data_IF_994435088451
#
_entry.id   IF_994435088451
#
_cell.length_a   1.000
_cell.length_b   1.000
_cell.length_c   1.000
_cell.angle_alpha   90.00
_cell.angle_beta   90.00
_cell.angle_gamma   90.00
#
_symmetry.space_group_name_H-M   'P 1'
#
loop_
_entity.id
_entity.type
_entity.pdbx_description
1 polymer ?
#
# COMPACT_ATOMS: atom_id res chain seq x y z
N UNK A 1 0.40 40.93 51.37
CA UNK A 1 0.18 42.65 51.54
C UNK A 1 -0.51 43.36 50.50
N UNK A 2 -1.87 43.69 50.48
CA UNK A 2 -2.81 44.82 50.36
C UNK A 2 -3.12 44.64 48.67
N UNK A 3 -4.39 43.64 48.70
CA UNK A 3 -5.30 45.00 48.91
C UNK A 3 -5.16 45.71 47.61
N UNK A 4 -6.32 46.17 46.59
CA UNK A 4 -7.20 47.47 46.40
C UNK A 4 -8.42 47.46 45.16
N UNK A 5 -9.15 47.56 45.53
CA UNK A 5 -10.74 47.40 44.84
C UNK A 5 -10.19 48.89 44.21
N UNK A 6 -11.12 49.24 43.39
CA UNK A 6 -11.43 50.50 43.07
C UNK A 6 -13.08 50.40 42.25
N UNK A 7 -13.67 50.93 43.24
CA UNK A 7 -15.23 50.74 42.56
C UNK A 7 -15.90 52.01 41.56
N UNK A 8 -16.04 52.20 40.60
CA UNK A 8 -16.82 53.50 40.10
C UNK A 8 -18.08 52.78 40.10
N UNK A 9 -19.05 54.05 40.76
CA UNK A 9 -20.15 53.89 40.44
C UNK A 9 -20.69 54.87 39.52
N UNK A 10 -21.75 54.40 38.79
CA UNK A 10 -23.03 54.84 38.71
C UNK A 10 -22.91 56.29 37.89
N UNK A 11 -23.59 56.50 36.64
CA UNK A 11 -24.39 57.59 35.71
C UNK A 11 -25.66 56.85 34.99
N UNK A 12 -26.84 56.53 35.91
CA UNK A 12 -28.15 56.45 35.54
C UNK A 12 -28.63 57.52 34.22
N UNK A 13 -28.90 57.51 33.83
CA UNK A 13 -29.14 58.34 32.51
C UNK A 13 -30.41 58.16 31.82
N UNK A 14 -31.84 58.05 32.31
CA UNK A 14 -32.84 58.28 31.49
C UNK A 14 -32.93 58.87 30.38
N UNK A 15 -32.76 58.37 29.12
CA UNK A 15 -33.86 58.99 28.05
C UNK A 15 -34.96 58.18 27.74
N UNK A 16 -36.02 58.72 27.89
CA UNK A 16 -37.46 58.58 27.53
C UNK A 16 -37.27 58.54 26.19
N UNK A 17 -37.14 57.87 25.34
CA UNK A 17 -37.68 58.47 23.41
C UNK A 17 -38.67 57.64 23.59
N UNK A 18 -40.00 58.11 23.43
CA UNK A 18 -41.23 57.55 22.68
C UNK A 18 -41.31 57.62 21.21
N UNK A 19 -40.58 56.40 21.02
CA UNK A 19 -40.80 56.59 19.25
C UNK A 19 -41.96 55.44 19.34
N UNK A 20 -42.83 56.05 19.00
CA UNK A 20 -44.12 55.10 18.55
C UNK A 20 -43.58 54.90 16.99
N UNK A 21 -42.80 53.69 16.95
CA UNK A 21 -42.36 53.21 15.66
C UNK A 21 -43.34 51.59 15.62
N UNK A 22 -44.01 51.94 14.29
CA UNK A 22 -45.21 51.18 13.87
C UNK A 22 -44.49 49.91 13.88
N UNK A 23 -45.13 48.99 14.70
CA UNK A 23 -45.03 47.52 14.10
C UNK A 23 -45.25 47.63 12.91
N UNK A 24 -44.18 47.45 12.22
CA UNK A 24 -44.04 46.34 11.10
C UNK A 24 -44.49 45.10 11.42
N UNK A 25 -45.77 43.96 10.96
CA UNK A 25 -45.58 43.19 11.21
C UNK A 25 -44.53 42.53 10.71
N UNK A 26 -43.10 42.17 11.49
CA UNK A 26 -42.40 41.16 10.41
C UNK A 26 -42.85 40.38 10.35
N UNK A 27 -42.85 39.95 8.89
CA UNK A 27 -43.71 38.47 8.82
C UNK A 27 -42.31 37.34 9.40
N UNK A 28 -43.36 36.81 10.12
CA UNK A 28 -42.72 35.43 10.90
C UNK A 28 -42.71 34.15 9.97
N UNK A 29 -41.19 34.24 9.20
CA UNK A 29 -40.90 33.12 8.43
C UNK A 29 -41.38 31.60 9.13
N UNK A 30 -42.37 30.42 8.63
CA UNK A 30 -42.09 29.00 9.66
C UNK A 30 -40.81 28.86 8.92
N UNK A 31 -40.38 27.64 10.25
CA UNK A 31 -38.94 26.96 9.81
C UNK A 31 -39.30 25.96 8.51
N UNK A 32 -38.31 25.95 7.88
CA UNK A 32 -38.38 24.44 6.81
C UNK A 32 -38.48 23.34 7.69
N UNK A 33 -39.31 22.49 7.23
CA UNK A 33 -38.94 21.13 8.21
C UNK A 33 -39.62 19.83 7.28
N UNK A 34 -38.77 19.35 7.28
CA UNK A 34 -39.13 17.56 6.68
C UNK A 34 -39.77 16.81 7.08
N UNK A 35 -40.81 15.77 6.78
CA UNK A 35 -40.97 14.44 7.50
C UNK A 35 -39.95 13.76 8.26
N UNK A 36 -39.15 13.74 7.59
CA UNK A 36 -37.79 12.62 7.56
C UNK A 36 -36.31 13.47 7.89
N UNK A 37 -35.30 12.95 8.51
CA UNK A 37 -33.26 13.72 8.30
C UNK A 37 -33.11 12.82 7.44
N UNK A 38 -33.49 11.42 7.43
CA UNK A 38 -33.01 10.05 6.84
C UNK A 38 -33.68 9.75 5.81
N UNK A 39 -33.25 9.10 4.81
CA UNK A 39 -34.12 8.48 3.54
C UNK A 39 -33.57 7.07 2.76
N UNK A 40 -33.72 6.10 3.31
CA UNK A 40 -33.21 4.84 2.84
C UNK A 40 -33.81 4.46 1.22
N UNK A 41 -33.31 4.04 0.15
CA UNK A 41 -33.58 4.05 -0.85
C UNK A 41 -32.63 2.56 -1.24
N UNK A 42 -34.07 1.65 -1.91
CA UNK A 42 -33.10 0.38 -2.27
C UNK A 42 -33.22 -0.11 -3.40
N UNK A 43 -32.18 0.23 -4.05
CA UNK A 43 -32.28 -0.01 -5.97
C UNK A 43 -32.68 -1.31 -6.14
N UNK A 44 -32.62 -2.49 -5.30
CA UNK A 44 -33.38 -3.62 -5.64
C UNK A 44 -35.23 -3.81 -5.73
N UNK A 45 -35.21 -3.35 -4.77
CA UNK A 45 -36.74 -2.98 -4.98
C UNK A 45 -37.41 -1.90 -5.18
N UNK A 46 -37.20 -0.33 -5.07
CA UNK A 46 -37.75 0.45 -5.93
C UNK A 46 -36.65 1.37 -5.57
N UNK A 47 -36.43 2.54 -6.30
CA UNK A 47 -35.29 3.18 -7.13
C UNK A 47 -35.95 4.71 -6.42
N UNK A 48 -37.12 4.35 -5.86
CA UNK A 48 -37.77 6.27 -5.57
C UNK A 48 -37.66 6.01 -4.35
N UNK A 49 -37.80 7.07 -3.87
CA UNK A 49 -38.61 7.29 -2.48
C UNK A 49 -39.03 9.05 -2.45
N UNK A 50 -39.87 8.86 -1.45
CA UNK A 50 -40.53 10.69 -0.94
C UNK A 50 -40.16 11.03 0.71
N UNK A 51 -39.83 12.81 0.45
CA UNK A 51 -40.10 13.26 1.28
C UNK A 51 -40.96 14.22 1.29
N UNK A 52 -41.83 14.62 2.59
CA UNK A 52 -42.91 15.34 2.36
C UNK A 52 -42.59 16.55 3.05
N UNK A 53 -42.52 17.69 2.83
CA UNK A 53 -42.47 19.10 3.46
C UNK A 53 -43.83 19.44 4.65
N UNK A 54 -42.98 19.53 5.80
CA UNK A 54 -43.97 19.41 7.10
C UNK A 54 -44.55 20.90 7.06
N UNK A 55 -43.62 21.74 6.65
CA UNK A 55 -43.80 23.25 7.17
C UNK A 55 -42.64 24.12 6.36
N UNK A 56 -43.45 25.13 6.18
CA UNK A 56 -42.30 26.01 4.91
C UNK A 56 -43.10 27.13 4.59
N UNK A 57 -42.49 28.04 4.20
CA UNK A 57 -42.90 29.15 3.29
C UNK A 57 -43.31 29.15 1.97
N UNK A 58 -43.58 28.06 1.15
CA UNK A 58 -43.51 27.34 -0.58
C UNK A 58 -42.29 28.01 -1.19
N UNK A 59 -42.35 28.01 -3.03
CA UNK A 59 -41.50 28.24 -3.55
C UNK A 59 -40.48 27.76 -3.29
N UNK A 60 -40.39 26.12 -3.23
CA UNK A 60 -38.99 25.47 -2.53
C UNK A 60 -38.48 24.78 -4.12
N UNK A 61 -37.02 24.90 -3.21
CA UNK A 61 -36.16 24.53 -4.46
C UNK A 61 -35.28 23.34 -3.74
N UNK A 62 -34.74 22.14 -4.89
CA UNK A 62 -34.05 21.03 -4.10
C UNK A 62 -32.61 20.58 -4.91
N UNK A 63 -31.74 20.27 -4.19
CA UNK A 63 -30.59 19.82 -4.60
C UNK A 63 -29.71 19.13 -3.95
N UNK A 64 -29.02 18.10 -4.66
CA UNK A 64 -28.74 17.03 -4.26
C UNK A 64 -27.17 17.54 -4.38
N UNK A 65 -26.40 16.80 -3.17
CA UNK A 65 -24.95 16.86 -2.93
C UNK A 65 -24.28 15.89 -4.06
N UNK A 66 -24.61 14.88 -4.25
CA UNK A 66 -24.37 14.37 -5.22
C UNK A 66 -25.25 13.66 -6.53
N UNK A 67 -25.54 14.12 -7.51
CA UNK A 67 -26.39 13.94 -8.20
C UNK A 67 -25.80 12.88 -9.19
N UNK A 68 -24.92 12.16 -9.34
CA UNK A 68 -24.60 10.92 -10.06
C UNK A 68 -25.29 9.72 -8.88
N UNK A 69 -25.87 9.56 -7.92
CA UNK A 69 -25.93 8.67 -6.40
C UNK A 69 -27.47 8.84 -6.33
N UNK A 70 -27.67 10.52 -6.13
CA UNK A 70 -29.15 10.64 -5.87
C UNK A 70 -29.78 12.29 -7.21
N UNK A 71 -30.82 11.99 -8.11
CA UNK A 71 -31.26 12.85 -7.87
C UNK A 71 -32.96 13.52 -7.03
N UNK A 72 -33.03 14.51 -7.50
CA UNK A 72 -34.54 14.86 -6.56
C UNK A 72 -35.57 16.01 -7.45
N UNK A 73 -36.94 15.91 -7.13
CA UNK A 73 -37.19 17.00 -8.08
C UNK A 73 -38.51 17.05 -7.13
N UNK A 74 -39.06 18.56 -7.42
CA UNK A 74 -40.41 18.78 -6.71
C UNK A 74 -41.40 18.67 -7.02
N UNK A 75 -42.20 17.89 -6.17
CA UNK A 75 -44.26 17.90 -6.83
C UNK A 75 -44.97 18.76 -5.84
N UNK A 76 -45.33 20.17 -5.74
CA UNK A 76 -45.71 20.70 -4.68
C UNK A 76 -45.12 20.74 -3.53
N UNK A 77 -45.57 19.98 -2.28
CA UNK A 77 -45.05 19.97 -0.88
C UNK A 77 -44.22 18.37 -1.06
N UNK A 78 -43.91 17.68 -1.98
CA UNK A 78 -43.00 16.37 -2.33
C UNK A 78 -42.00 16.32 -2.96
N UNK A 79 -40.97 16.05 -2.37
CA UNK A 79 -39.73 16.10 -3.04
C UNK A 79 -40.08 14.30 -3.55
N UNK A 80 -39.42 14.21 -4.80
CA UNK A 80 -39.44 13.06 -5.43
C UNK A 80 -38.15 12.54 -5.48
N UNK A 81 -37.37 12.08 -4.85
CA UNK A 81 -36.22 11.52 -4.73
C UNK A 81 -35.65 10.09 -5.34
N UNK A 82 -34.91 10.11 -6.51
CA UNK A 82 -34.23 8.52 -7.31
C UNK A 82 -33.09 8.76 -6.91
N UNK A 83 -32.32 7.46 -6.34
CA UNK A 83 -31.85 7.32 -6.34
C UNK A 83 -31.28 5.59 -7.86
N UNK A 84 -29.68 6.22 -8.46
CA UNK A 84 -28.99 6.19 -9.30
C UNK A 84 -28.01 5.42 -9.64
N UNK A 85 -27.10 5.46 -7.73
CA UNK A 85 -26.19 4.45 -8.08
C UNK A 85 -26.41 4.34 -6.08
N UNK A 86 -25.58 3.12 -5.76
CA UNK A 86 -25.05 2.63 -4.20
C UNK A 86 -23.81 4.02 -4.30
N UNK A 87 -24.46 4.51 -2.89
CA UNK A 87 -23.99 5.65 -2.06
C UNK A 87 -24.63 6.53 -1.19
N UNK A 88 -24.01 7.77 -0.47
CA UNK A 88 -24.58 8.53 0.69
C UNK A 88 -24.97 9.95 -0.28
N UNK A 89 -25.88 10.87 -0.42
CA UNK A 89 -26.08 12.07 -0.99
C UNK A 89 -26.72 12.79 0.34
N UNK A 90 -26.80 13.79 0.14
CA UNK A 90 -27.23 15.08 1.00
C UNK A 90 -28.37 15.42 0.22
N UNK A 91 -30.13 16.13 0.14
CA UNK A 91 -30.93 16.72 -0.43
C UNK A 91 -31.03 17.43 0.49
N UNK A 92 -30.85 19.20 0.12
CA UNK A 92 -30.96 20.55 0.81
C UNK A 92 -32.23 20.89 -0.30
N UNK A 93 -33.13 21.19 0.48
CA UNK A 93 -34.44 21.72 0.46
C UNK A 93 -34.13 23.24 0.76
N UNK A 94 -34.49 24.17 -0.09
CA UNK A 94 -34.30 25.48 0.47
C UNK A 94 -36.13 25.90 0.23
N UNK A 95 -36.60 26.91 0.90
CA UNK A 95 -37.78 27.83 0.27
C UNK A 95 -37.42 29.02 0.21
N UNK A 96 -38.51 29.82 -0.11
CA UNK A 96 -38.49 31.38 -0.88
C UNK A 96 -38.06 32.18 0.12
N UNK A 97 -38.01 31.88 1.63
CA UNK A 97 -37.62 32.99 2.66
C UNK A 97 -36.22 32.61 2.85
N UNK A 98 -35.67 31.45 2.30
CA UNK A 98 -34.41 31.08 2.24
C UNK A 98 -33.89 30.54 3.77
N UNK A 99 -34.93 29.65 4.06
CA UNK A 99 -35.03 28.46 5.22
C UNK A 99 -34.69 27.44 4.23
N UNK A 100 -33.56 26.33 4.96
CA UNK A 100 -33.40 25.30 4.63
C UNK A 100 -33.28 24.48 5.60
N UNK A 101 -33.46 23.38 4.67
CA UNK A 101 -33.48 21.58 5.59
C UNK A 101 -32.45 20.43 4.65
N UNK A 102 -31.85 19.84 5.50
CA UNK A 102 -31.36 18.99 4.81
C UNK A 102 -31.50 17.14 5.22
N UNK A 103 -32.02 16.34 3.94
CA UNK A 103 -32.54 14.94 4.50
C UNK A 103 -31.28 13.93 3.81
N UNK A 104 -30.18 13.37 4.83
CA UNK A 104 -29.88 12.53 4.28
C UNK A 104 -30.29 11.51 3.17
N UNK A 105 -30.21 10.88 2.29
CA UNK A 105 -30.36 9.73 1.54
C UNK A 105 -29.41 8.89 0.88
N UNK A 106 -29.55 7.80 1.41
CA UNK A 106 -28.62 6.69 1.56
C UNK A 106 -29.36 6.15 0.75
N UNK A 107 -28.37 5.45 -0.78
CA UNK A 107 -29.17 4.51 -1.63
C UNK A 107 -28.39 3.44 -1.91
N UNK A 108 -29.43 1.94 -1.33
CA UNK A 108 -28.58 1.12 -1.34
C UNK A 108 -28.84 0.06 -2.17
N UNK A 109 -28.02 -0.87 -2.69
CA UNK A 109 -27.75 -1.91 -3.48
C UNK A 109 -27.25 -3.27 -3.52
N UNK A 110 -28.01 -4.22 -3.28
CA UNK A 110 -27.36 -5.31 -2.80
C UNK A 110 -26.39 -6.04 -3.96
N UNK A 111 -25.18 -5.71 -3.66
CA UNK A 111 -24.26 -6.18 -5.21
C UNK A 111 -23.21 -6.92 -4.33
N UNK A 112 -22.61 -8.10 -4.38
CA UNK A 112 -21.69 -8.89 -3.95
C UNK A 112 -20.38 -7.93 -3.82
N UNK A 113 -20.01 -8.44 -2.99
CA UNK A 113 -18.52 -7.69 -2.18
C UNK A 113 -17.56 -8.13 -2.80
N UNK A 114 -16.94 -7.35 -3.99
CA UNK A 114 -15.48 -7.94 -4.86
C UNK A 114 -14.86 -7.25 -4.48
N UNK A 115 -13.26 -6.99 -4.50
CA UNK A 115 -12.20 -6.43 -4.32
C UNK A 115 -11.66 -6.55 -5.24
N UNK A 116 -11.00 -5.76 -5.98
CA UNK A 116 -10.29 -5.43 -7.06
C UNK A 116 -9.01 -6.53 -7.62
N UNK A 117 -8.39 -7.46 -6.03
CA UNK A 117 -7.63 -8.34 -5.73
C UNK A 117 -8.03 -9.13 -4.67
N UNK A 118 -8.00 -10.37 -4.45
CA UNK A 118 -8.10 -11.43 -3.50
C UNK A 118 -7.19 -11.52 -3.05
N UNK A 119 -5.81 -11.36 -3.05
CA UNK A 119 -4.12 -11.64 -2.75
C UNK A 119 -3.78 -10.87 -3.32
N UNK A 120 -2.53 -10.85 -2.51
CA UNK A 120 -1.12 -9.96 -2.60
C UNK A 120 0.05 -10.04 -1.89
N UNK A 121 1.21 -9.87 -2.31
CA UNK A 121 2.36 -9.91 -2.06
C UNK A 121 3.02 -8.99 -1.46
N UNK A 122 3.67 -9.18 -0.16
CA UNK A 122 4.31 -7.70 0.37
C UNK A 122 5.67 -7.92 1.01
N UNK A 123 6.61 -7.44 1.53
CA UNK A 123 7.33 -7.33 2.09
C UNK A 123 7.58 -6.47 3.56
N UNK A 124 8.06 -7.31 4.72
CA UNK A 124 7.76 -6.28 5.80
C UNK A 124 7.96 -4.69 6.01
N UNK A 125 7.18 -3.74 6.31
CA UNK A 125 7.13 -2.47 6.74
C UNK A 125 7.00 -2.06 5.03
N UNK A 126 5.80 -3.00 4.53
CA UNK A 126 5.33 -1.68 3.66
C UNK A 126 4.49 -1.64 3.50
N UNK A 127 3.43 -0.46 2.91
CA UNK A 127 2.09 -0.03 2.98
C UNK A 127 1.45 -0.06 1.56
N UNK A 128 0.42 -0.87 1.35
CA UNK A 128 -0.74 -1.12 0.58
C UNK A 128 -1.82 -0.93 0.51
N UNK A 129 -2.17 -0.46 -0.54
CA UNK A 129 -3.95 0.10 -0.88
C UNK A 129 -5.00 -0.80 -1.78
N UNK A 130 -6.14 -1.41 -1.08
CA UNK A 130 -6.67 -2.17 -1.89
C UNK A 130 -7.82 -1.69 -2.28
N UNK A 131 -8.46 -1.27 -3.51
CA UNK A 131 -9.38 -1.40 -3.59
C UNK A 131 -10.62 -1.78 -3.51
N UNK A 132 -11.82 -2.09 -2.95
CA UNK A 132 -13.56 -2.31 -2.80
C UNK A 132 -13.86 -2.29 -4.80
N UNK A 133 -14.09 -3.21 -5.78
CA UNK A 133 -14.42 -2.99 -6.97
C UNK A 133 -16.37 -2.87 -6.72
N UNK A 134 -16.77 -3.51 -5.85
CA UNK A 134 -18.26 -3.89 -5.83
C UNK A 134 -18.39 -3.84 -4.49
N UNK A 135 -19.65 -3.44 -4.04
CA UNK A 135 -19.71 -3.93 -2.53
C UNK A 135 -20.87 -2.59 -2.17
N UNK A 136 -21.43 -2.62 -0.59
CA UNK A 136 -22.20 -1.79 -0.33
C UNK A 136 -22.10 -0.83 0.63
N UNK A 137 -21.37 -0.41 0.35
CA UNK A 137 -19.95 0.85 1.73
C UNK A 137 -20.19 -0.10 3.05
N UNK A 138 -19.91 1.34 4.23
CA UNK A 138 -20.17 0.47 5.44
C UNK A 138 -19.09 -0.48 5.86
N UNK A 139 -17.85 -0.53 5.03
CA UNK A 139 -16.86 -1.64 5.08
C UNK A 139 -16.09 -1.02 6.53
N UNK A 140 -15.86 -2.67 7.34
CA UNK A 140 -15.22 -3.27 7.76
C UNK A 140 -14.26 -4.22 8.27
N UNK A 141 -12.90 -4.59 8.58
CA UNK A 141 -12.40 -5.20 8.50
C UNK A 141 -11.79 -6.07 9.91
N UNK A 142 -11.25 -7.59 9.70
CA UNK A 142 -10.83 -8.30 10.62
C UNK A 142 -9.61 -8.62 10.05
N UNK A 143 -8.26 -9.11 10.90
CA UNK A 143 -7.87 -10.11 10.54
C UNK A 143 -7.25 -11.15 11.24
N UNK A 144 -7.07 -12.24 11.15
CA UNK A 144 -6.38 -13.57 11.27
C UNK A 144 -5.61 -13.35 12.44
N UNK A 145 -4.36 -13.08 11.98
CA UNK A 145 -3.04 -12.62 12.52
C UNK A 145 -2.28 -10.92 12.50
N UNK A 146 -2.80 -10.18 13.62
CA UNK A 146 -2.54 -9.13 13.52
C UNK A 146 -0.70 -8.78 13.46
N UNK A 147 -0.03 -9.84 13.65
CA UNK A 147 1.14 -9.45 13.82
C UNK A 147 2.29 -9.85 12.34
N UNK A 148 1.30 -10.50 11.73
CA UNK A 148 1.69 -10.46 10.42
C UNK A 148 1.42 -9.30 9.22
N UNK A 149 0.48 -8.85 9.88
CA UNK A 149 -0.05 -7.75 9.03
C UNK A 149 -1.34 -7.01 9.69
N UNK A 150 -1.54 -5.96 9.34
CA UNK A 150 -2.83 -4.60 9.94
C UNK A 150 -3.38 -4.40 8.71
N UNK A 151 -4.68 -3.77 8.75
CA UNK A 151 -5.61 -3.20 7.91
C UNK A 151 -6.11 -2.24 8.48
N UNK A 152 -6.67 -1.53 7.78
CA UNK A 152 -7.59 0.09 8.14
C UNK A 152 -8.54 0.42 6.94
N UNK A 153 -9.52 0.67 6.99
CA UNK A 153 -10.51 1.16 6.27
C UNK A 153 -10.46 2.92 6.08
N UNK A 154 -9.48 3.11 4.83
CA UNK A 154 -9.76 5.01 4.79
C UNK A 154 -11.49 5.50 4.57
N UNK A 155 -11.47 6.72 4.67
CA UNK A 155 -12.46 7.95 4.38
C UNK A 155 -13.04 7.64 2.94
N UNK A 156 -12.38 6.90 2.13
CA UNK A 156 -12.46 6.60 0.79
C UNK A 156 -13.10 5.28 0.60
N UNK A 157 -13.52 4.49 1.63
CA UNK A 157 -13.61 3.20 1.50
C UNK A 157 -12.45 1.73 1.08
N UNK A 158 -11.25 2.73 0.98
CA UNK A 158 -9.94 1.83 0.41
C UNK A 158 -9.66 0.98 1.74
N UNK A 159 -8.66 -0.30 1.50
CA UNK A 159 -8.52 -0.88 2.82
C UNK A 159 -6.85 -0.55 2.64
N UNK A 160 -6.18 0.33 3.69
CA UNK A 160 -5.14 -0.04 4.12
C UNK A 160 -4.48 -1.11 4.59
N UNK A 161 -3.08 -1.62 4.05
CA UNK A 161 -2.44 -2.60 4.58
C UNK A 161 -1.36 -1.92 5.13
N UNK A 162 -1.02 -2.37 6.34
CA UNK A 162 0.63 -2.41 6.81
C UNK A 162 1.63 -3.58 7.14
N UNK A 163 2.10 -4.09 6.53
CA UNK A 163 2.87 -5.55 6.46
C UNK A 163 3.71 -5.26 7.60
N UNK A 164 4.04 -6.37 8.73
CA UNK A 164 4.96 -5.94 9.71
C UNK A 164 5.94 -7.09 9.49
N UNK A 165 5.37 -8.47 9.54
CA UNK A 165 6.26 -9.82 9.65
C UNK A 165 5.74 -10.24 8.70
N UNK A 166 6.73 -11.79 8.41
CA UNK A 166 7.40 -12.80 7.11
C UNK A 166 6.09 -13.80 7.61
N UNK A 167 5.32 -14.31 7.17
CA UNK A 167 4.00 -14.81 6.87
C UNK A 167 2.77 -15.00 6.31
N UNK A 168 1.45 -15.59 6.09
CA UNK A 168 0.24 -15.00 5.69
C UNK A 168 -0.79 -14.80 6.59
N UNK A 169 -1.25 -13.35 6.12
CA UNK A 169 -2.45 -13.43 7.22
C UNK A 169 -3.79 -13.08 6.00
N UNK A 170 -5.20 -13.33 7.02
CA UNK A 170 -6.42 -13.56 6.23
C UNK A 170 -7.05 -12.37 6.32
N UNK A 171 -7.17 -11.21 5.88
CA UNK A 171 -8.12 -10.28 6.16
C UNK A 171 -9.67 -10.78 5.81
N UNK A 172 -11.08 -10.57 6.56
CA UNK A 172 -12.23 -10.69 6.65
C UNK A 172 -12.40 -9.33 6.17
N UNK A 173 -12.96 -8.58 4.63
CA UNK A 173 -14.01 -7.55 4.64
C UNK A 173 -14.75 -7.59 4.81
N UNK A 174 -15.57 -6.77 5.32
CA UNK A 174 -17.58 -7.41 5.86
C UNK A 174 -18.26 -5.78 5.33
N UNK A 175 -19.05 -5.76 4.71
CA UNK A 175 -20.41 -4.62 3.70
C UNK A 175 -21.22 -4.11 4.88
N UNK A 176 -21.93 -3.01 4.85
CA UNK A 176 -23.02 -3.06 5.79
C UNK A 176 -24.56 -3.74 5.86
N UNK A 177 -24.32 -4.75 4.76
CA UNK A 177 -25.17 -5.64 4.33
C UNK A 177 -24.64 -7.37 4.86
N UNK A 178 -24.42 -7.10 5.32
CA UNK A 178 -23.12 -8.43 5.77
C UNK A 178 -22.38 -9.19 5.01
N UNK A 179 -22.39 -8.73 3.48
CA UNK A 179 -21.80 -9.63 2.75
C UNK A 179 -20.30 -9.54 3.28
N UNK A 180 -20.12 -10.72 2.79
CA UNK A 180 -18.32 -10.92 3.21
C UNK A 180 -17.17 -11.06 1.95
N UNK A 181 -15.88 -10.96 1.83
CA UNK A 181 -14.83 -11.78 1.08
C UNK A 181 -13.40 -11.31 1.73
N UNK A 182 -12.81 -12.14 1.39
CA UNK A 182 -11.52 -12.46 2.21
C UNK A 182 -10.33 -11.95 0.98
N UNK A 183 -8.94 -11.34 1.59
CA UNK A 183 -7.77 -10.70 1.23
C UNK A 183 -6.79 -11.77 1.65
N UNK A 184 -5.87 -12.15 1.33
CA UNK A 184 -4.54 -12.71 1.56
C UNK A 184 -3.63 -11.81 1.78
N UNK A 185 -3.30 -12.02 2.13
CA UNK A 185 -1.60 -10.79 2.31
C UNK A 185 -0.82 -11.76 2.36
N UNK A 186 0.12 -12.29 2.09
CA UNK A 186 1.08 -12.72 1.89
C UNK A 186 2.63 -11.90 2.28
N UNK A 187 3.24 -12.20 3.56
CA UNK A 187 4.77 -11.34 3.50
C UNK A 187 5.36 -12.04 3.61
N UNK A 188 6.42 -11.93 2.10
CA UNK A 188 7.58 -12.54 2.43
C UNK A 188 9.16 -12.18 2.82
N UNK A 189 10.14 -12.58 2.88
CA UNK A 189 11.27 -12.56 3.57
C UNK A 189 11.92 -11.95 2.00
N UNK A 190 12.71 -10.83 2.25
CA UNK A 190 13.74 -10.83 0.80
C UNK A 190 14.56 -11.81 1.07
N UNK A 191 15.55 -12.38 0.00
CA UNK A 191 16.47 -13.26 -0.16
C UNK A 191 17.51 -12.47 0.09
N UNK A 192 18.23 -12.55 1.25
CA UNK A 192 20.13 -11.85 1.73
C UNK A 192 21.16 -12.96 1.65
N UNK A 193 22.05 -12.62 0.79
CA UNK A 193 23.41 -13.51 0.35
C UNK A 193 24.21 -13.06 1.05
N UNK A 194 25.76 -13.42 1.33
CA UNK A 194 26.74 -13.18 1.84
C UNK A 194 27.90 -12.08 1.33
N UNK A 195 28.06 -12.39 -0.28
CA UNK A 195 28.41 -11.88 -1.39
C UNK A 195 27.94 -11.10 -1.84
N UNK A 196 28.58 -10.21 -2.88
CA UNK A 196 27.98 -9.14 -3.85
C UNK A 196 27.56 -10.45 -4.75
N UNK A 197 26.82 -9.88 -5.46
CA UNK A 197 25.53 -10.07 -7.09
C UNK A 197 26.94 -10.57 -8.10
N UNK A 198 27.91 -10.14 -7.80
CA UNK A 198 28.92 -10.43 -8.85
C UNK A 198 30.24 -11.21 -8.45
N UNK A 199 30.85 -12.04 -9.12
CA UNK A 199 31.52 -12.78 -8.88
C UNK A 199 32.76 -12.38 -10.07
N UNK A 200 33.77 -11.69 -9.89
CA UNK A 200 34.60 -11.35 -10.94
C UNK A 200 35.33 -12.21 -11.81
N UNK A 201 35.80 -13.23 -10.75
CA UNK A 201 36.74 -14.58 -11.08
C UNK A 201 36.82 -15.52 -10.63
N UNK A 202 36.34 -16.61 -11.47
CA UNK A 202 36.27 -18.19 -10.81
C UNK A 202 37.26 -19.03 -11.62
N UNK A 203 38.06 -19.59 -11.23
CA UNK A 203 38.97 -20.99 -11.47
C UNK A 203 38.24 -21.87 -11.48
N UNK A 204 38.58 -22.80 -12.51
CA UNK A 204 38.38 -24.21 -12.88
C UNK A 204 38.92 -24.88 -11.87
N UNK A 205 38.39 -26.25 -11.13
CA UNK A 205 38.38 -27.23 -9.97
C UNK A 205 38.87 -26.16 -8.54
N UNK A 206 38.19 -25.08 -8.80
CA UNK A 206 38.15 -24.17 -7.29
C UNK A 206 36.77 -23.43 -7.37
N UNK A 207 35.54 -24.38 -6.60
CA UNK A 207 34.64 -23.48 -6.44
C UNK A 207 34.59 -22.29 -5.66
N UNK A 208 33.53 -21.59 -6.01
CA UNK A 208 32.96 -20.36 -5.23
C UNK A 208 31.70 -21.06 -4.37
N UNK A 209 31.72 -20.42 -3.05
CA UNK A 209 30.35 -20.57 -2.02
C UNK A 209 29.55 -19.09 -1.99
N UNK A 210 28.31 -19.22 -2.39
CA UNK A 210 27.54 -18.02 -1.89
C UNK A 210 26.76 -18.54 -0.46
N UNK A 211 26.62 -17.81 0.77
CA UNK A 211 25.85 -18.33 1.53
C UNK A 211 24.63 -17.79 1.87
N UNK A 212 23.41 -18.03 1.83
CA UNK A 212 22.29 -17.67 2.10
C UNK A 212 21.74 -17.25 3.51
N UNK A 213 21.76 -15.96 3.86
CA UNK A 213 21.54 -15.41 5.19
C UNK A 213 20.58 -15.38 5.50
N UNK A 214 19.54 -14.97 4.74
CA UNK A 214 17.86 -14.66 4.94
C UNK A 214 17.13 -15.10 3.31
N UNK A 215 15.37 -15.79 4.14
CA UNK A 215 14.70 -15.89 2.42
C UNK A 215 13.80 -16.75 3.13
N UNK A 216 12.62 -17.11 2.09
CA UNK A 216 11.71 -17.98 2.32
C UNK A 216 12.19 -19.33 2.60
N UNK A 217 13.20 -20.36 2.34
CA UNK A 217 13.64 -21.65 2.41
C UNK A 217 13.02 -22.14 0.75
N UNK A 218 13.56 -23.54 0.90
CA UNK A 218 13.79 -24.48 -0.21
C UNK A 218 14.36 -23.73 -1.75
N UNK A 219 15.62 -23.59 -0.98
CA UNK A 219 16.62 -22.52 -2.17
C UNK A 219 16.75 -23.61 -3.63
N UNK A 220 17.15 -22.91 -4.29
CA UNK A 220 17.31 -23.47 -6.13
C UNK A 220 18.04 -22.65 -6.81
N UNK A 221 19.35 -23.52 -7.34
CA UNK A 221 20.45 -22.54 -8.45
C UNK A 221 19.67 -23.09 -9.68
N UNK A 222 20.31 -21.88 -10.33
CA UNK A 222 20.44 -22.13 -12.11
C UNK A 222 21.15 -21.43 -12.58
N UNK A 223 22.24 -22.59 -13.24
CA UNK A 223 23.16 -21.59 -14.06
C UNK A 223 22.54 -21.11 -15.34
N UNK A 224 22.47 -19.62 -15.78
CA UNK A 224 22.05 -19.06 -16.91
C UNK A 224 23.23 -18.94 -18.40
N UNK A 225 22.48 -19.29 -19.74
CA UNK A 225 23.56 -19.21 -20.76
C UNK A 225 23.73 -20.52 -21.17
N UNK A 226 24.90 -21.13 -20.69
CA UNK A 226 25.46 -22.53 -20.90
C UNK A 226 25.81 -23.34 -20.09
N UNK A 227 25.30 -24.03 -19.58
CA UNK A 227 25.68 -24.94 -18.65
C UNK A 227 26.65 -25.96 -18.86
N UNK A 228 27.28 -25.59 -20.03
CA UNK A 228 28.51 -26.03 -20.59
C UNK A 228 29.81 -25.85 -19.72
N UNK A 229 29.62 -23.82 -19.99
CA UNK A 229 31.15 -23.25 -18.94
C UNK A 229 30.70 -23.36 -16.93
N UNK A 230 29.78 -23.77 -16.71
CA UNK A 230 29.60 -23.55 -15.05
C UNK A 230 28.32 -24.18 -14.41
N UNK A 231 28.80 -24.77 -13.92
CA UNK A 231 27.78 -25.69 -12.47
C UNK A 231 27.34 -24.55 -11.49
N UNK A 232 25.91 -25.02 -10.87
CA UNK A 232 25.83 -24.82 -9.45
C UNK A 232 24.78 -25.88 -8.80
N UNK A 233 25.13 -25.77 -7.80
CA UNK A 233 24.37 -26.88 -6.82
C UNK A 233 24.18 -25.90 -5.41
N UNK A 234 23.15 -26.54 -4.47
CA UNK A 234 23.20 -26.33 -3.04
C UNK A 234 23.72 -27.35 -2.96
N UNK A 235 24.12 -27.10 -1.77
CA UNK A 235 24.86 -28.06 -0.31
C UNK A 235 23.86 -28.75 0.36
N UNK A 236 24.25 -29.62 1.15
CA UNK A 236 23.59 -30.74 1.40
C UNK A 236 22.64 -30.19 2.21
N UNK A 237 22.78 -29.32 3.25
CA UNK A 237 22.11 -28.11 4.35
C UNK A 237 21.16 -27.44 3.92
N UNK A 238 21.30 -27.25 2.28
CA UNK A 238 20.33 -26.23 1.49
C UNK A 238 20.77 -24.76 1.85
N UNK A 239 21.91 -24.75 2.29
CA UNK A 239 22.16 -23.30 3.01
C UNK A 239 22.81 -22.41 2.43
N UNK A 240 24.29 -23.13 1.22
CA UNK A 240 25.06 -22.89 0.88
C UNK A 240 24.81 -22.91 -1.09
N UNK A 241 25.25 -21.98 -1.73
CA UNK A 241 25.27 -22.26 -3.40
C UNK A 241 26.71 -22.58 -3.69
N UNK A 242 27.18 -23.53 -4.03
CA UNK A 242 28.23 -24.04 -4.92
C UNK A 242 28.38 -23.46 -6.19
N UNK A 243 29.28 -22.70 -7.10
CA UNK A 243 29.53 -22.68 -8.22
C UNK A 243 30.67 -23.25 -8.91
N UNK A 244 30.92 -24.04 -9.58
CA UNK A 244 31.75 -24.79 -10.14
C UNK A 244 32.20 -24.05 -11.69
N UNK A 245 33.43 -23.54 -11.76
CA UNK A 245 33.86 -23.18 -13.43
C UNK A 245 34.29 -24.44 -14.10
N UNK A 246 33.47 -25.38 -15.46
CA UNK A 246 33.67 -26.19 -16.36
C UNK A 246 34.53 -25.90 -17.05
N UNK A 247 34.56 -24.72 -17.82
CA UNK A 247 35.54 -24.12 -19.04
C UNK A 247 36.18 -23.22 -18.83
N UNK A 248 37.01 -22.52 -19.74
CA UNK A 248 37.24 -21.01 -20.09
C UNK A 248 36.30 -20.28 -20.35
N UNK A 249 35.86 -19.19 -20.19
CA UNK A 249 35.20 -18.35 -20.30
C UNK A 249 35.52 -16.67 -19.96
N UNK A 250 35.02 -15.98 -21.17
CA UNK A 250 34.95 -14.45 -20.25
C UNK A 250 34.49 -13.42 -21.47
N UNK A 251 33.00 -13.87 -21.45
CA UNK A 251 31.57 -13.41 -21.21
C UNK A 251 31.53 -13.25 -19.62
N UNK A 252 30.53 -12.57 -19.56
CA UNK A 252 28.92 -12.26 -18.37
C UNK A 252 28.60 -13.91 -18.13
N UNK A 253 28.63 -14.63 -17.40
CA UNK A 253 27.67 -15.85 -16.70
C UNK A 253 26.93 -15.90 -15.93
N UNK A 254 25.65 -15.59 -15.83
CA UNK A 254 24.60 -15.64 -14.61
C UNK A 254 24.49 -16.80 -14.05
N UNK A 255 24.61 -16.94 -12.34
CA UNK A 255 23.59 -18.17 -11.84
C UNK A 255 22.49 -17.27 -11.09
N UNK A 256 20.79 -17.98 -11.07
CA UNK A 256 20.09 -17.53 -10.47
C UNK A 256 19.82 -18.57 -9.51
N UNK A 257 19.73 -17.76 -8.02
CA UNK A 257 19.11 -18.45 -6.92
C UNK A 257 17.86 -17.81 -6.77
N UNK A 258 17.00 -18.64 -6.37
CA UNK A 258 15.27 -18.81 -6.90
C UNK A 258 15.14 -19.75 -4.81
N UNK A 259 14.09 -19.07 -4.14
CA UNK A 259 13.23 -19.42 -3.39
C UNK A 259 12.16 -20.15 -3.48
N UNK A 260 11.50 -21.09 -2.75
CA UNK A 260 10.38 -21.42 -2.79
C UNK A 260 9.41 -20.07 -3.00
N UNK A 261 9.14 -19.21 -2.77
CA UNK A 261 8.18 -17.98 -2.64
C UNK A 261 8.28 -17.42 -3.87
N UNK A 262 9.62 -18.04 -4.53
CA UNK A 262 10.20 -16.79 -6.26
C UNK A 262 10.70 -16.04 -6.30
N UNK A 263 11.23 -15.67 -5.12
CA UNK A 263 12.11 -14.64 -4.68
C UNK A 263 13.31 -14.71 -5.54
N UNK A 264 13.82 -14.13 -5.87
CA UNK A 264 15.68 -14.10 -6.85
C UNK A 264 16.71 -13.28 -7.03
N UNK A 265 17.87 -14.15 -7.11
CA UNK A 265 18.96 -13.48 -6.87
C UNK A 265 19.83 -13.57 -8.03
N UNK A 266 20.40 -13.06 -8.98
CA UNK A 266 20.98 -13.31 -9.80
C UNK A 266 22.54 -12.72 -9.31
N UNK A 267 23.56 -13.32 -9.91
CA UNK A 267 25.19 -13.66 -9.42
C UNK A 267 25.50 -13.87 -10.44
N UNK A 268 26.20 -12.42 -11.64
CA UNK A 268 26.68 -12.33 -12.22
C UNK A 268 28.27 -12.93 -12.06
N UNK A 269 28.83 -13.72 -13.27
CA UNK A 269 30.19 -14.57 -13.19
C UNK A 269 30.86 -13.94 -13.98
N UNK A 270 31.73 -13.08 -14.20
CA UNK A 270 32.68 -12.20 -15.05
C UNK A 270 33.63 -12.76 -16.02
N UNK A 271 34.30 -13.85 -15.11
CA UNK A 271 35.44 -14.81 -16.33
C UNK A 271 34.98 -16.04 -15.05
N UNK A 272 35.72 -17.15 -16.22
CA UNK A 272 36.36 -18.35 -15.72
C UNK A 272 37.22 -18.81 -16.41
N UNK A 273 38.10 -18.94 -15.68
CA UNK A 273 40.05 -19.22 -16.17
C UNK A 273 40.08 -21.13 -15.43
N UNK A 274 41.30 -21.71 -16.73
CA UNK A 274 41.94 -22.18 -16.16
C UNK A 274 43.27 -22.19 -15.51
N UNK A 275 43.63 -22.52 -14.35
CA UNK A 275 44.57 -22.44 -13.58
C UNK A 275 46.01 -23.16 -14.44
N UNK A 276 45.32 -23.86 -15.08
CA UNK A 276 46.33 -25.11 -16.13
C UNK A 276 47.02 -24.38 -17.40
N UNK A 277 46.41 -23.34 -18.03
CA UNK A 277 46.96 -22.70 -19.03
C UNK A 277 48.11 -22.03 -18.53
N UNK A 278 48.84 -21.84 -19.92
CA UNK A 278 50.37 -21.36 -19.98
C UNK A 278 50.81 -20.01 -19.80
N UNK A 279 49.88 -19.07 -19.07
CA UNK A 279 49.96 -17.65 -18.84
C UNK A 279 51.17 -17.60 -17.42
N UNK A 280 52.58 -17.85 -17.37
CA UNK A 280 53.01 -17.90 -16.30
C UNK A 280 52.72 -16.72 -14.96
N UNK A 281 51.66 -15.52 -15.28
CA UNK A 281 51.34 -14.51 -14.84
C UNK A 281 49.70 -15.08 -13.75
N UNK A 282 49.22 -15.83 -14.13
CA UNK A 282 48.11 -16.41 -13.24
C UNK A 282 48.64 -17.67 -12.29
N UNK A 283 49.78 -18.29 -12.82
CA UNK A 283 50.59 -19.56 -11.74
C UNK A 283 50.71 -18.79 -10.63
N UNK A 284 50.91 -18.04 -10.25
CA UNK A 284 51.93 -17.18 -9.44
C UNK A 284 50.66 -16.84 -8.43
N UNK A 285 49.61 -16.16 -8.95
CA UNK A 285 48.56 -15.74 -8.42
C UNK A 285 47.68 -16.68 -7.52
N UNK A 286 47.57 -17.77 -8.09
CA UNK A 286 46.78 -19.28 -7.24
C UNK A 286 47.89 -19.85 -6.38
N UNK A 287 49.12 -19.84 -6.72
CA UNK A 287 49.95 -20.99 -5.83
C UNK A 287 50.36 -20.43 -4.63
N UNK A 288 49.92 -18.68 -3.92
CA UNK A 288 50.11 -18.10 -2.75
C UNK A 288 48.94 -18.49 -2.04
N UNK A 289 48.86 -19.13 -1.12
CA UNK A 289 47.50 -19.40 0.34
C UNK A 289 46.93 -18.37 0.11
N UNK A 290 46.37 -17.97 -0.63
CA UNK A 290 44.78 -17.01 -0.68
C UNK A 290 43.61 -17.67 -1.20
N UNK A 291 43.05 -18.29 -0.16
CA UNK A 291 41.69 -18.51 0.04
C UNK A 291 40.87 -17.88 -0.69
N UNK A 292 40.25 -17.59 -1.63
CA UNK A 292 39.37 -16.80 -2.93
C UNK A 292 38.82 -16.05 -2.53
N UNK A 293 38.12 -16.77 -0.49
CA UNK A 293 37.18 -15.84 0.75
C UNK A 293 38.16 -14.90 1.30
N UNK A 294 39.22 -14.49 1.24
CA UNK A 294 40.50 -13.63 1.96
C UNK A 294 40.67 -12.26 1.12
N UNK A 295 40.22 -11.96 -0.23
CA UNK A 295 39.85 -11.29 -1.20
C UNK A 295 38.80 -10.15 -1.18
N UNK A 296 38.83 -9.55 -0.36
CA UNK A 296 37.78 -8.29 -0.76
C UNK A 296 37.54 -7.73 -1.92
N UNK A 297 36.58 -7.54 -2.96
CA UNK A 297 36.46 -7.04 -4.22
C UNK A 297 37.55 -5.89 -4.63
N UNK A 298 37.40 -5.23 -3.31
CA UNK A 298 38.32 -3.76 -3.85
C UNK A 298 39.66 -4.11 -3.88
N UNK A 299 40.22 -5.09 -3.21
CA UNK A 299 41.71 -5.38 -3.23
C UNK A 299 42.20 -6.23 -4.52
N UNK A 300 41.25 -7.18 -4.92
CA UNK A 300 41.70 -7.58 -6.44
C UNK A 300 41.79 -6.34 -7.59
N UNK A 301 40.60 -5.56 -7.31
CA UNK A 301 40.70 -4.11 -8.39
C UNK A 301 41.73 -3.27 -7.88
N UNK A 302 42.18 -3.16 -7.14
CA UNK A 302 43.31 -2.35 -6.97
C UNK A 302 44.33 -2.97 -6.99
N UNK A 303 44.96 -4.19 -7.36
CA UNK A 303 45.75 -4.99 -7.84
C UNK A 303 45.80 -5.08 -9.52
N UNK A 304 44.30 -4.88 -9.66
CA UNK A 304 44.39 -5.47 -11.35
C UNK A 304 44.56 -3.68 -12.12
N UNK A 305 44.59 -2.85 -11.34
CA UNK A 305 44.50 -1.25 -11.67
C UNK A 305 45.61 -0.38 -11.65
N UNK A 306 46.71 -0.91 -10.90
CA UNK A 306 47.82 -0.43 -10.32
C UNK A 306 48.91 -0.77 -11.99
N UNK A 307 49.02 0.33 -12.63
CA UNK A 307 49.57 0.28 -13.91
C UNK A 307 50.89 0.25 -13.75
N UNK A 308 51.59 -0.37 -12.49
CA UNK A 308 53.15 -0.49 -11.88
C UNK A 308 53.15 -1.94 -11.54
N UNK A 309 52.29 -2.54 -11.78
CA UNK A 309 52.92 -4.42 -10.66
C UNK A 309 53.89 -4.86 -11.27
N UNK A 310 54.91 -4.89 -10.94
CA UNK A 310 56.47 -5.55 -11.28
C UNK A 310 56.28 -6.69 -10.48
N UNK A 311 56.25 -7.84 -11.48
CA UNK A 311 56.43 -9.39 -10.80
C UNK A 311 57.34 -9.47 -9.95
N UNK A 312 58.38 -8.58 -9.74
CA UNK A 312 59.57 -9.13 -8.93
C UNK A 312 59.53 -8.92 -7.51
N UNK A 313 58.59 -7.90 -7.03
CA UNK A 313 58.21 -7.87 -5.55
C UNK A 313 57.10 -9.28 -5.05
N UNK A 314 56.34 -9.82 -5.99
CA UNK A 314 55.63 -11.32 -5.45
C UNK A 314 56.93 -12.19 -4.99
N UNK A 315 58.30 -12.39 -5.53
CA UNK A 315 58.81 -13.37 -5.59
C UNK A 315 60.21 -13.33 -4.05
N UNK A 316 59.79 -12.28 -3.38
CA UNK A 316 60.48 -12.04 -1.86
C UNK A 316 59.61 -11.84 -1.03
N UNK A 317 59.19 -13.10 -0.44
CA UNK A 317 58.59 -13.57 0.98
C UNK A 317 57.91 -15.06 0.88
#
# INVERSE_FOLDING_TARGET
MKKNRLYIAGFLLAAVNLFSGCSEDDPSYANLVADKQELTINLDEKAEGVIQIIQGNGNYKVTSSNEDVVTATIDNDQIQVTGLKAGDANVTITDWARMSTNVKVIVDQLVDLVLKVSSTVMYPNEDKTIEVYTGNGGYSITVDNPSIAKAAINDKGQIQIESLAPGTATFTVKDRRDKTTELIVKVKKRMVVDNSENIPYLVIGTPATIKILDGNGGYTCTAGGSATYLKCSMSEDGTEVIIEGLKRYRYNNKVTIADQDGEKIEVTITAIDDPYLENPSYRYMLAGSYSYQSLSTSKVGEIMHSADFNLSQLLVK
#
